data_IF_716173194343
#
_entry.id   IF_716173194343
#
_cell.length_a   1.000
_cell.length_b   1.000
_cell.length_c   1.000
_cell.angle_alpha   90.00
_cell.angle_beta   90.00
_cell.angle_gamma   90.00
#
_symmetry.space_group_name_H-M   'P 1'
#
loop_
_entity.id
_entity.type
_entity.pdbx_description
1 polymer ?
#
# COMPACT_ATOMS: atom_id res chain seq x y z
N UNK A 1 12.41 -30.43 -3.86
CA UNK A 1 13.08 -29.03 -3.84
C UNK A 1 13.48 -28.57 -5.24
N UNK A 2 12.92 -27.37 -5.33
CA UNK A 2 13.04 -26.71 -6.90
C UNK A 2 14.20 -25.69 -6.13
N UNK A 3 15.11 -25.82 -6.18
CA UNK A 3 16.08 -24.70 -5.95
C UNK A 3 16.48 -23.95 -7.42
N UNK A 4 15.71 -22.89 -7.83
CA UNK A 4 16.42 -22.38 -8.87
C UNK A 4 17.50 -21.46 -8.48
N UNK A 5 18.40 -20.86 -9.41
CA UNK A 5 19.49 -20.00 -9.54
C UNK A 5 19.40 -19.00 -8.36
N UNK A 6 20.41 -19.26 -7.29
CA UNK A 6 20.18 -17.92 -6.57
C UNK A 6 21.12 -16.14 -7.25
N UNK A 7 19.82 -15.49 -7.42
CA UNK A 7 20.17 -13.87 -7.91
C UNK A 7 20.34 -13.50 -6.81
N UNK A 8 21.94 -12.51 -6.41
CA UNK A 8 22.37 -11.70 -5.59
C UNK A 8 21.41 -10.38 -6.27
N UNK A 9 20.60 -9.88 -6.35
CA UNK A 9 20.23 -8.78 -6.10
C UNK A 9 19.23 -8.51 -5.13
N UNK A 10 19.28 -7.15 -4.47
CA UNK A 10 18.97 -6.74 -3.19
C UNK A 10 16.69 -6.83 -3.23
N UNK A 11 16.55 -8.54 -3.60
CA UNK A 11 14.76 -8.44 -3.51
C UNK A 11 14.93 -8.46 -1.82
N UNK A 12 14.13 -6.91 -1.68
CA UNK A 12 13.35 -6.58 -0.33
C UNK A 12 11.98 -6.75 -0.22
N UNK A 13 11.31 -8.04 -0.76
CA UNK A 13 10.15 -8.73 -0.58
C UNK A 13 9.90 -9.71 -0.66
N UNK A 14 9.40 -9.98 0.25
CA UNK A 14 9.41 -11.70 1.45
C UNK A 14 8.32 -12.70 0.18
N UNK A 15 8.52 -13.64 -0.36
CA UNK A 15 8.24 -14.55 -1.25
C UNK A 15 7.85 -15.70 -0.40
N UNK A 16 8.57 -16.08 0.45
CA UNK A 16 7.81 -17.07 1.19
C UNK A 16 8.11 -16.57 2.82
N UNK A 17 7.14 -16.36 3.52
CA UNK A 17 7.10 -15.82 5.12
C UNK A 17 7.44 -17.14 5.92
N UNK A 18 7.56 -18.64 5.47
CA UNK A 18 7.43 -19.57 6.55
C UNK A 18 8.82 -19.47 6.93
N UNK A 19 10.30 -19.41 6.39
CA UNK A 19 11.20 -19.23 6.72
C UNK A 19 11.51 -18.51 8.27
N UNK A 20 10.89 -17.32 7.99
CA UNK A 20 11.14 -16.11 9.04
C UNK A 20 10.24 -16.50 10.28
N UNK A 21 8.86 -17.29 10.48
CA UNK A 21 8.44 -17.59 11.28
C UNK A 21 9.29 -18.54 12.13
N UNK A 22 9.85 -19.38 11.25
CA UNK A 22 10.67 -20.94 11.73
C UNK A 22 11.87 -20.17 12.81
N UNK A 23 12.34 -19.13 12.09
CA UNK A 23 13.53 -18.44 12.64
C UNK A 23 13.08 -17.98 14.40
N UNK A 24 12.36 -17.38 14.43
CA UNK A 24 11.37 -16.55 15.50
C UNK A 24 11.30 -18.23 16.33
N UNK A 25 11.07 -18.88 16.53
CA UNK A 25 10.26 -19.72 16.68
C UNK A 25 11.28 -20.45 17.13
N UNK A 26 12.90 -20.22 17.01
CA UNK A 26 14.24 -21.41 16.92
C UNK A 26 14.82 -20.25 17.97
N UNK A 27 14.64 -18.90 17.72
CA UNK A 27 15.65 -18.14 18.62
C UNK A 27 16.04 -18.16 19.83
N UNK A 28 15.28 -18.77 20.84
CA UNK A 28 14.90 -19.09 21.94
C UNK A 28 16.44 -20.21 22.24
N UNK A 29 16.17 -21.48 21.37
CA UNK A 29 17.34 -22.56 21.20
C UNK A 29 18.58 -22.12 20.95
N UNK A 30 18.29 -21.07 20.02
CA UNK A 30 20.17 -20.80 19.16
C UNK A 30 20.76 -20.40 20.29
N UNK A 31 22.05 -21.45 20.26
CA UNK A 31 23.22 -21.58 20.87
C UNK A 31 24.30 -21.57 19.76
N UNK A 32 25.56 -20.38 19.84
CA UNK A 32 25.94 -19.41 21.37
C UNK A 32 24.82 -18.71 20.97
N UNK A 33 24.48 -17.13 21.74
CA UNK A 33 23.53 -16.37 22.07
C UNK A 33 23.64 -15.07 21.47
N UNK A 34 24.94 -14.92 20.90
CA UNK A 34 25.15 -14.12 19.40
C UNK A 34 24.44 -14.61 18.26
N UNK A 35 24.05 -16.09 17.90
CA UNK A 35 23.54 -15.96 17.35
C UNK A 35 21.92 -15.53 17.13
N UNK A 36 21.21 -15.37 18.40
CA UNK A 36 20.37 -14.89 18.62
C UNK A 36 20.42 -13.28 17.99
N UNK A 37 20.99 -12.67 18.52
CA UNK A 37 21.30 -11.20 17.86
C UNK A 37 21.41 -11.32 16.46
N UNK A 38 22.45 -11.82 15.82
CA UNK A 38 22.25 -11.72 14.30
C UNK A 38 21.13 -12.25 13.80
N UNK A 39 20.29 -12.92 14.10
CA UNK A 39 19.50 -13.76 13.42
C UNK A 39 17.89 -13.09 13.61
N UNK A 40 18.29 -11.88 15.32
CA UNK A 40 17.19 -10.81 15.49
C UNK A 40 17.26 -9.56 14.60
N UNK A 41 18.43 -9.48 14.23
CA UNK A 41 18.65 -7.85 13.73
C UNK A 41 18.27 -8.53 12.11
N UNK A 42 19.09 -9.37 11.80
CA UNK A 42 18.33 -9.62 10.30
C UNK A 42 16.76 -9.62 9.81
N UNK A 43 15.94 -10.09 11.17
CA UNK A 43 14.50 -10.05 11.24
C UNK A 43 14.26 -8.91 10.97
N UNK A 44 14.91 -7.99 11.67
CA UNK A 44 14.16 -6.05 11.72
C UNK A 44 15.00 -6.00 10.33
N UNK A 45 15.91 -6.14 9.73
CA UNK A 45 16.09 -5.36 8.75
C UNK A 45 15.43 -6.18 7.53
N UNK A 46 14.96 -7.11 7.22
CA UNK A 46 13.76 -8.50 5.92
C UNK A 46 12.68 -7.70 6.84
N UNK A 47 12.17 -7.60 7.37
CA UNK A 47 10.64 -7.56 8.09
C UNK A 47 10.03 -6.07 7.77
N UNK A 48 11.38 -4.92 8.02
CA UNK A 48 11.10 -3.58 7.88
C UNK A 48 11.63 -2.67 7.05
N UNK A 49 12.12 -3.87 5.68
CA UNK A 49 12.37 -3.06 4.16
C UNK A 49 11.68 -2.47 3.43
N UNK A 50 10.13 -2.81 3.55
CA UNK A 50 9.09 -2.57 2.67
C UNK A 50 7.46 -1.82 3.51
N UNK A 51 6.46 -1.83 2.94
CA UNK A 51 5.22 -1.59 3.57
C UNK A 51 4.87 -3.35 3.22
N UNK A 52 5.18 -3.82 1.84
CA UNK A 52 5.15 -4.98 1.78
C UNK A 52 5.27 -6.09 2.66
N UNK A 53 6.62 -6.16 2.84
CA UNK A 53 7.11 -6.98 3.74
C UNK A 53 6.49 -7.35 5.59
N UNK A 54 6.36 -5.62 5.79
CA UNK A 54 5.46 -5.43 7.01
C UNK A 54 4.01 -6.28 7.26
N UNK A 55 3.14 -6.05 5.83
CA UNK A 55 2.00 -6.91 5.76
C UNK A 55 2.09 -7.89 5.51
N UNK A 56 3.16 -8.52 4.87
CA UNK A 56 3.61 -10.59 4.23
C UNK A 56 3.22 -10.82 5.97
N UNK A 57 4.70 -10.03 6.85
CA UNK A 57 4.75 -10.54 8.09
C UNK A 57 3.61 -10.33 9.08
N UNK A 58 3.05 -9.58 9.13
CA UNK A 58 1.22 -9.11 9.72
C UNK A 58 0.56 -10.45 9.30
N UNK A 59 0.25 -10.32 8.36
CA UNK A 59 -0.50 -11.54 7.68
C UNK A 59 -0.39 -13.12 7.90
N UNK A 60 0.55 -12.89 7.70
CA UNK A 60 1.68 -14.48 8.15
C UNK A 60 1.60 -14.96 10.01
N UNK A 61 0.95 -13.85 10.45
CA UNK A 61 0.88 -14.01 12.24
C UNK A 61 2.28 -13.31 13.27
N UNK A 62 3.60 -13.05 12.55
CA UNK A 62 4.61 -12.99 13.05
C UNK A 62 5.05 -12.26 14.62
N UNK A 63 3.39 -11.24 14.73
CA UNK A 63 3.57 -10.68 15.96
C UNK A 63 3.32 -11.97 16.72
N UNK A 64 2.33 -12.83 17.30
CA UNK A 64 2.07 -13.80 18.18
C UNK A 64 3.42 -15.09 18.01
N UNK A 65 4.29 -15.14 17.01
CA UNK A 65 5.55 -16.10 16.98
C UNK A 65 6.58 -14.91 17.92
N UNK A 66 6.74 -13.48 18.39
CA UNK A 66 7.79 -12.98 18.45
C UNK A 66 7.48 -13.02 19.82
N UNK A 67 5.94 -12.84 20.46
CA UNK A 67 5.05 -13.06 21.46
C UNK A 67 5.87 -14.46 22.16
N UNK A 68 5.60 -15.43 21.35
CA UNK A 68 5.82 -16.82 21.81
C UNK A 68 7.39 -16.79 22.30
N UNK A 69 8.49 -16.35 21.58
CA UNK A 69 9.88 -16.16 21.60
C UNK A 69 9.97 -15.13 22.88
N UNK A 70 9.34 -14.16 22.81
CA UNK A 70 9.52 -13.39 24.30
C UNK A 70 9.12 -14.23 25.61
N UNK A 71 8.62 -15.13 25.66
CA UNK A 71 7.76 -15.50 27.08
C UNK A 71 8.94 -16.60 27.36
N UNK A 72 9.85 -17.22 26.72
CA UNK A 72 11.33 -17.74 26.71
C UNK A 72 12.27 -16.57 27.28
N UNK A 73 11.38 -16.01 28.68
CA UNK A 73 12.83 -14.86 29.24
C UNK A 73 14.49 -15.29 29.18
N UNK A 74 14.25 -15.97 29.74
CA UNK A 74 15.83 -16.93 30.31
C UNK A 74 16.52 -17.33 29.48
N UNK A 75 15.94 -17.81 28.49
CA UNK A 75 17.05 -18.38 26.91
C UNK A 75 17.24 -17.51 26.30
N UNK A 76 16.51 -16.09 26.14
CA UNK A 76 17.06 -14.85 25.68
C UNK A 76 18.09 -13.88 25.81
N UNK A 77 19.07 -14.04 24.82
CA UNK A 77 19.71 -12.39 25.02
C UNK A 77 19.06 -10.80 25.42
N UNK A 78 19.48 -9.83 26.39
CA UNK A 78 19.23 -9.30 26.24
C UNK A 78 18.47 -8.27 24.96
N UNK A 79 19.87 -8.27 24.22
CA UNK A 79 20.16 -7.23 22.90
C UNK A 79 19.11 -7.81 21.92
N UNK A 80 18.88 -9.54 21.34
CA UNK A 80 17.61 -9.94 21.27
C UNK A 80 16.51 -10.07 21.68
N UNK A 81 15.87 -9.75 22.65
CA UNK A 81 14.90 -9.61 23.17
C UNK A 81 14.44 -7.54 22.87
N UNK A 82 15.28 -6.77 22.83
CA UNK A 82 15.42 -5.61 22.79
C UNK A 82 14.87 -5.62 20.76
N UNK A 83 15.55 -6.80 20.44
CA UNK A 83 15.42 -6.39 18.62
C UNK A 83 13.67 -7.05 18.11
N UNK A 84 13.08 -7.93 19.42
CA UNK A 84 12.11 -8.55 19.30
C UNK A 84 11.19 -7.90 19.46
N UNK A 85 11.44 -7.12 20.13
CA UNK A 85 10.17 -5.56 20.48
C UNK A 85 10.27 -4.31 19.61
N UNK A 86 11.31 -4.68 18.92
CA UNK A 86 11.36 -3.24 18.18
C UNK A 86 10.60 -4.11 16.66
N UNK A 87 10.74 -5.03 16.51
CA UNK A 87 9.86 -5.86 15.68
C UNK A 87 8.50 -5.47 15.74
N UNK A 88 8.04 -6.12 17.05
CA UNK A 88 6.84 -5.99 17.40
C UNK A 88 5.83 -4.20 17.34
N UNK A 89 6.77 -3.70 17.57
CA UNK A 89 7.07 -2.02 17.31
C UNK A 89 6.32 -1.40 16.22
N UNK A 90 7.26 -2.33 15.25
CA UNK A 90 7.12 -1.62 13.70
C UNK A 90 5.95 -2.57 13.13
N UNK A 91 5.42 -3.87 13.19
CA UNK A 91 4.12 -5.11 12.66
C UNK A 91 3.09 -4.39 13.60
N UNK A 92 3.29 -3.87 14.66
CA UNK A 92 2.23 -3.62 15.56
C UNK A 92 1.30 -2.00 15.71
N UNK A 93 1.89 -1.14 14.61
CA UNK A 93 1.69 0.09 14.03
C UNK A 93 1.17 -0.27 12.76
N UNK A 94 0.68 -1.38 12.28
CA UNK A 94 -0.07 -1.66 11.09
C UNK A 94 -1.49 -2.58 11.73
N UNK A 95 -1.25 -3.42 12.29
CA UNK A 95 -2.10 -3.94 12.86
C UNK A 95 -1.90 -4.58 13.91
N UNK A 96 -2.79 -5.35 15.25
CA UNK A 96 -2.68 -5.76 16.10
C UNK A 96 -3.81 -6.50 16.59
N UNK A 97 -4.40 -8.14 17.11
CA UNK A 97 -5.30 -8.71 17.09
C UNK A 97 -5.82 -8.21 18.79
N UNK A 98 -6.87 -8.50 19.17
CA UNK A 98 -6.90 -8.64 20.69
C UNK A 98 -6.10 -9.53 21.60
N UNK A 99 -5.71 -10.69 20.88
CA UNK A 99 -5.05 -11.80 21.86
C UNK A 99 -3.39 -10.86 21.51
N UNK A 100 -3.02 -10.22 20.85
CA UNK A 100 -1.62 -10.13 20.64
C UNK A 100 -1.14 -8.80 21.76
N UNK A 101 -2.64 -8.15 21.50
CA UNK A 101 -2.37 -6.66 22.33
C UNK A 101 -2.10 -7.39 23.82
N UNK A 102 -2.88 -8.67 24.23
CA UNK A 102 -3.01 -9.69 25.41
C UNK A 102 -1.37 -9.67 25.49
N UNK A 103 -1.14 -10.53 24.74
CA UNK A 103 0.30 -11.01 25.05
C UNK A 103 1.23 -10.16 25.16
N UNK A 104 1.31 -8.85 24.43
CA UNK A 104 1.86 -7.35 24.59
C UNK A 104 1.63 -6.75 26.29
N UNK A 105 0.62 -7.09 26.95
CA UNK A 105 0.32 -6.39 28.08
C UNK A 105 0.61 -7.95 29.19
N UNK A 106 1.01 -8.82 28.43
CA UNK A 106 1.09 -9.66 29.84
C UNK A 106 3.22 -9.45 29.78
N UNK A 107 3.40 -8.80 29.13
CA UNK A 107 5.19 -8.66 28.91
C UNK A 107 5.01 -7.66 30.08
N UNK A 108 4.37 -6.99 30.13
CA UNK A 108 4.56 -5.70 31.85
C UNK A 108 4.42 -5.82 33.27
N UNK A 109 4.03 -7.74 33.24
CA UNK A 109 3.85 -7.93 34.54
C UNK A 109 4.83 -9.17 34.69
N UNK A 110 5.49 -9.56 35.81
CA UNK A 110 6.39 -11.17 36.33
C UNK A 110 5.48 -11.94 37.34
N UNK A 111 5.56 -12.76 37.40
CA UNK A 111 4.63 -13.75 38.56
C UNK A 111 5.43 -13.31 40.20
N UNK A 112 4.00 -12.98 40.74
CA UNK A 112 4.99 -12.45 41.94
C UNK A 112 4.88 -11.24 42.11
N UNK A 113 4.16 -9.90 41.38
CA UNK A 113 4.07 -8.50 41.21
C UNK A 113 5.18 -7.67 41.24
N UNK A 114 6.01 -8.25 40.98
CA UNK A 114 7.55 -7.97 39.89
C UNK A 114 7.33 -7.25 38.51
N UNK A 115 7.94 -6.63 38.60
CA UNK A 115 7.59 -5.36 36.67
C UNK A 115 8.94 -6.71 35.99
N UNK A 116 8.18 -7.17 34.54
CA UNK A 116 8.81 -7.82 33.85
C UNK A 116 9.93 -6.82 33.61
N UNK A 117 11.40 -7.71 32.99
CA UNK A 117 12.32 -7.05 32.43
C UNK A 117 12.37 -6.11 31.13
N UNK A 118 10.89 -6.19 30.33
CA UNK A 118 10.68 -6.26 29.02
C UNK A 118 10.00 -5.00 29.34
N UNK A 119 9.59 -4.67 30.70
CA UNK A 119 8.11 -3.70 30.31
C UNK A 119 8.50 -2.00 30.30
N UNK A 120 9.38 -2.01 30.61
CA UNK A 120 9.88 -0.25 29.91
C UNK A 120 9.90 -0.60 28.20
N UNK A 121 10.82 -1.08 27.60
CA UNK A 121 10.71 -1.27 26.44
C UNK A 121 9.48 -1.65 25.66
N UNK A 122 8.43 -2.02 26.21
CA UNK A 122 6.74 -3.16 25.65
C UNK A 122 6.43 -1.62 25.86
N UNK A 123 6.20 -0.97 26.88
CA UNK A 123 5.97 0.64 27.12
C UNK A 123 5.89 1.50 26.07
N UNK A 124 7.37 1.69 26.11
CA UNK A 124 7.85 2.34 25.04
C UNK A 124 7.40 2.17 23.48
N UNK A 125 7.18 0.72 23.15
CA UNK A 125 6.52 0.01 22.13
C UNK A 125 4.99 0.46 21.94
N UNK A 126 4.24 0.07 22.76
CA UNK A 126 2.84 0.45 22.95
C UNK A 126 3.19 2.04 22.87
N UNK A 127 3.48 2.78 23.01
CA UNK A 127 3.19 4.38 23.42
C UNK A 127 3.74 4.42 21.94
N UNK A 128 5.24 3.94 20.75
CA UNK A 128 4.95 4.38 19.65
C UNK A 128 4.22 3.69 18.65
N UNK A 129 3.73 2.43 18.70
CA UNK A 129 2.11 2.30 18.40
C UNK A 129 1.26 2.80 18.45
N UNK A 130 1.09 3.87 19.32
CA UNK A 130 -0.17 4.30 19.70
C UNK A 130 -0.35 5.85 18.84
N UNK A 131 1.03 6.43 18.83
CA UNK A 131 1.76 7.58 18.82
C UNK A 131 0.86 8.00 16.93
N UNK A 132 0.11 8.86 16.83
CA UNK A 132 0.03 9.44 15.30
C UNK A 132 0.79 10.16 15.03
N UNK A 133 1.80 10.18 15.46
CA UNK A 133 2.89 10.29 14.61
C UNK A 133 3.79 9.87 13.55
N UNK A 134 3.49 10.24 12.16
CA UNK A 134 3.68 9.97 10.75
C UNK A 134 3.28 10.33 9.85
N UNK A 135 3.59 10.29 8.30
CA UNK A 135 2.29 11.32 7.27
C UNK A 135 1.18 9.89 7.39
N UNK A 136 0.17 11.02 6.96
CA UNK A 136 -1.17 10.25 6.97
C UNK A 136 -0.88 8.97 6.47
N UNK A 137 -1.94 7.98 6.84
CA UNK A 137 -2.20 6.56 6.46
C UNK A 137 -3.60 6.57 6.55
N UNK A 138 -3.94 5.40 5.12
CA UNK A 138 -5.69 4.79 5.42
C UNK A 138 -5.57 4.22 6.61
N UNK A 139 -6.37 3.91 7.05
CA UNK A 139 -7.11 3.25 7.91
C UNK A 139 -7.56 2.04 7.59
N UNK A 140 -8.36 2.07 6.48
CA UNK A 140 -8.72 1.08 5.01
C UNK A 140 -8.08 0.94 3.98
N UNK A 141 -8.18 -0.29 3.25
CA UNK A 141 -7.42 0.33 2.03
C UNK A 141 -7.64 -0.64 1.18
N UNK A 142 -7.80 -0.73 -0.65
CA UNK A 142 -7.69 -1.73 -1.43
C UNK A 142 -6.64 -2.06 -1.82
N UNK A 143 -5.98 -3.20 -1.82
CA UNK A 143 -4.69 -3.74 -2.07
C UNK A 143 -4.89 -4.41 -3.60
N UNK A 144 -4.47 -3.85 -4.59
CA UNK A 144 -4.54 -3.80 -5.48
C UNK A 144 -2.60 -4.11 -6.54
N UNK A 145 -2.23 -4.72 -5.84
CA UNK A 145 -0.80 -5.11 -6.13
C UNK A 145 -1.09 -6.76 -7.26
N UNK A 146 -2.24 -6.99 -6.72
CA UNK A 146 -2.28 -8.40 -7.64
C UNK A 146 -2.54 -7.74 -9.35
N UNK A 147 -1.71 -9.05 -10.02
CA UNK A 147 -1.34 -8.04 -11.57
C UNK A 147 -2.84 -8.21 -12.20
N UNK A 148 -4.26 -8.53 -12.08
CA UNK A 148 -4.98 -8.31 -12.24
C UNK A 148 -5.93 -7.83 -11.43
N UNK A 149 -5.97 -7.70 -10.11
CA UNK A 149 -6.49 -6.43 -8.89
C UNK A 149 -6.73 -5.41 -10.05
N UNK A 150 -7.97 -4.92 -9.40
CA UNK A 150 -8.65 -3.64 -9.85
C UNK A 150 -10.79 -3.66 -9.64
N UNK A 151 -10.69 -2.08 -9.22
CA UNK A 151 -12.07 -1.50 -9.24
C UNK A 151 -12.71 -1.26 -10.49
N UNK A 152 -13.65 -2.32 -10.51
CA UNK A 152 -14.94 -2.05 -11.44
C UNK A 152 -16.03 -0.82 -11.44
N UNK A 153 -16.24 -0.18 -11.75
CA UNK A 153 -17.10 0.89 -12.05
C UNK A 153 -18.26 1.00 -13.15
N UNK A 154 -19.39 0.70 -12.90
CA UNK A 154 -20.30 0.26 -14.12
C UNK A 154 -19.92 1.94 -15.30
N UNK A 155 -20.54 1.70 -16.08
CA UNK A 155 -20.41 2.20 -17.50
C UNK A 155 -21.07 3.79 -17.09
N UNK A 156 -20.10 4.84 -17.35
CA UNK A 156 -20.69 5.49 -17.51
C UNK A 156 -21.71 6.26 -18.24
N UNK A 157 -22.62 6.51 -19.16
CA UNK A 157 -23.34 6.24 -20.47
C UNK A 157 -23.74 8.57 -20.64
N UNK A 158 -23.33 8.75 -19.68
CA UNK A 158 -22.76 10.69 -19.21
C UNK A 158 -22.34 11.43 -18.53
N UNK A 159 -21.17 12.10 -18.71
CA UNK A 159 -20.77 12.66 -18.30
C UNK A 159 -21.30 14.01 -17.50
N UNK A 160 -21.89 14.00 -15.90
CA UNK A 160 -23.11 14.75 -15.71
C UNK A 160 -22.56 16.96 -15.77
N UNK A 161 -21.71 16.98 -16.27
CA UNK A 161 -20.81 18.21 -16.42
C UNK A 161 -20.17 18.22 -17.55
N UNK A 162 -18.95 19.75 -17.49
CA UNK A 162 -18.54 20.08 -18.59
C UNK A 162 -17.10 19.17 -17.91
N UNK A 163 -16.92 18.41 -17.32
CA UNK A 163 -15.67 17.71 -16.17
C UNK A 163 -15.75 17.37 -15.74
N UNK A 164 -14.74 16.78 -14.75
CA UNK A 164 -15.15 15.96 -13.49
C UNK A 164 -13.51 16.11 -12.96
N UNK A 165 -13.51 15.21 -11.92
CA UNK A 165 -12.17 15.10 -10.82
C UNK A 165 -12.01 13.69 -10.45
N UNK A 166 -11.51 13.24 -10.48
CA UNK A 166 -10.85 11.88 -9.95
C UNK A 166 -9.94 12.33 -8.63
N UNK A 167 -10.91 11.59 -7.20
CA UNK A 167 -9.43 11.67 -6.41
C UNK A 167 -9.22 10.79 -5.82
N UNK A 168 -8.50 10.19 -5.01
CA UNK A 168 -7.64 8.93 -4.53
C UNK A 168 -6.48 9.05 -3.43
N UNK A 169 -6.65 8.49 -2.56
CA UNK A 169 -5.19 8.43 -1.67
C UNK A 169 -4.75 6.81 -2.46
N UNK A 170 -3.12 7.28 -2.57
CA UNK A 170 -2.62 6.01 -3.42
C UNK A 170 -1.56 6.02 -2.35
N UNK A 171 -0.90 5.03 -2.09
CA UNK A 171 -0.02 3.84 -1.70
C UNK A 171 1.26 3.27 -2.58
N UNK A 172 2.67 4.05 -3.22
CA UNK A 172 2.88 3.10 -4.42
C UNK A 172 4.36 2.24 -3.43
N UNK A 173 4.11 1.22 -3.67
CA UNK A 173 5.58 1.05 -3.03
C UNK A 173 6.88 0.59 -4.36
N UNK A 174 7.96 1.25 -4.15
CA UNK A 174 9.15 0.99 -4.87
C UNK A 174 9.38 -0.10 -4.99
N UNK A 175 9.14 -1.39 -5.85
CA UNK A 175 9.08 -2.92 -6.30
C UNK A 175 9.37 -2.79 -7.30
N UNK A 176 11.09 -3.54 -7.26
CA UNK A 176 12.03 -3.78 -8.02
C UNK A 176 11.90 -4.98 -8.68
N UNK A 177 11.03 -5.67 -8.54
CA UNK A 177 10.32 -6.88 -8.89
C UNK A 177 9.42 -6.85 -10.35
N UNK A 178 8.85 -5.57 -10.51
CA UNK A 178 7.89 -5.64 -11.84
C UNK A 178 8.98 -5.74 -12.96
N UNK A 179 10.20 -5.63 -13.05
CA UNK A 179 11.00 -5.82 -14.26
C UNK A 179 11.49 -7.34 -14.08
N UNK A 180 11.35 -8.30 -13.86
CA UNK A 180 11.47 -9.75 -13.69
C UNK A 180 10.47 -10.32 -14.50
N UNK A 181 9.19 -10.49 -14.59
CA UNK A 181 7.95 -10.97 -15.26
C UNK A 181 7.32 -10.55 -16.41
N UNK A 182 7.75 -9.92 -17.45
CA UNK A 182 7.20 -9.49 -18.80
C UNK A 182 6.81 -7.89 -18.86
N UNK A 183 7.59 -7.12 -18.57
CA UNK A 183 7.42 -5.72 -19.42
C UNK A 183 6.51 -4.87 -17.94
N UNK A 184 7.48 -3.90 -17.36
CA UNK A 184 7.09 -2.48 -16.76
C UNK A 184 5.67 -2.19 -17.36
N UNK A 185 4.53 -3.01 -16.59
CA UNK A 185 3.37 -1.98 -17.20
C UNK A 185 3.03 -1.12 -15.83
N UNK A 186 2.88 0.21 -16.46
CA UNK A 186 2.81 1.62 -15.57
C UNK A 186 1.14 0.85 -15.45
N UNK A 187 1.44 1.66 -13.75
CA UNK A 187 0.27 1.62 -12.25
C UNK A 187 -1.00 2.70 -12.90
N UNK A 188 -1.37 1.58 -13.07
CA UNK A 188 -3.09 2.27 -13.90
C UNK A 188 -3.83 3.21 -12.83
N UNK A 189 -4.09 4.38 -12.58
CA UNK A 189 -4.88 5.17 -10.97
C UNK A 189 -5.86 4.51 -11.89
N UNK A 190 -6.65 5.31 -13.35
CA UNK A 190 -8.23 4.73 -13.50
C UNK A 190 -8.03 5.12 -15.14
N UNK A 191 -8.85 4.04 -15.80
CA UNK A 191 -8.98 4.38 -17.31
C UNK A 191 -10.30 3.68 -17.80
N UNK A 192 -10.86 5.38 -18.52
CA UNK A 192 -11.81 5.85 -18.49
C UNK A 192 -11.98 6.13 -20.21
N UNK A 193 -12.45 4.73 -20.77
CA UNK A 193 -12.26 4.51 -22.38
C UNK A 193 -14.09 4.21 -22.79
N UNK A 194 -14.53 4.87 -24.06
CA UNK A 194 -15.80 4.61 -24.60
C UNK A 194 -15.08 3.71 -25.45
N UNK A 195 -16.08 2.61 -26.54
CA UNK A 195 -15.97 1.43 -27.34
C UNK A 195 -14.81 2.29 -28.43
N UNK A 196 -15.18 3.35 -28.63
CA UNK A 196 -14.50 4.54 -29.50
C UNK A 196 -13.12 4.31 -29.50
N UNK A 197 -12.76 3.59 -28.82
CA UNK A 197 -11.22 3.88 -28.06
C UNK A 197 -10.84 5.61 -27.53
N UNK A 198 -11.75 6.14 -27.29
CA UNK A 198 -11.72 7.55 -27.00
C UNK A 198 -11.44 7.55 -25.33
N UNK A 199 -11.08 8.26 -24.73
CA UNK A 199 -11.21 8.17 -23.18
C UNK A 199 -10.23 8.74 -22.45
N UNK A 200 -10.18 8.32 -21.07
CA UNK A 200 -9.07 9.87 -20.34
C UNK A 200 -8.48 8.25 -19.59
N UNK A 201 -7.17 8.80 -19.07
CA UNK A 201 -6.75 7.39 -18.68
C UNK A 201 -5.30 8.42 -17.52
N UNK A 202 -5.20 8.20 -16.60
CA UNK A 202 -4.20 8.25 -15.49
C UNK A 202 -3.13 7.14 -15.18
N UNK A 203 -2.10 7.15 -15.34
CA UNK A 203 -1.00 6.07 -14.55
C UNK A 203 0.25 6.79 -14.08
N UNK A 204 0.76 5.81 -13.03
CA UNK A 204 2.09 6.26 -12.69
C UNK A 204 3.16 5.06 -13.69
N UNK A 205 3.88 6.09 -14.02
CA UNK A 205 5.43 5.57 -15.03
C UNK A 205 5.81 4.26 -14.03
N UNK A 206 6.78 3.40 -14.70
CA UNK A 206 8.02 2.17 -13.35
C UNK A 206 8.53 3.15 -12.28
N UNK A 207 9.13 4.46 -12.12
CA UNK A 207 9.89 5.37 -11.70
C UNK A 207 8.96 5.74 -10.87
N UNK A 208 7.59 5.88 -10.87
CA UNK A 208 6.57 6.16 -10.49
C UNK A 208 6.21 7.92 -10.07
N UNK A 209 6.27 8.62 -11.36
CA UNK A 209 6.17 9.96 -12.29
C UNK A 209 4.52 9.24 -12.54
N UNK A 210 3.69 10.16 -12.06
CA UNK A 210 2.39 10.77 -12.34
C UNK A 210 1.93 11.57 -13.58
N UNK A 211 1.24 10.49 -14.75
CA UNK A 211 0.92 10.95 -16.25
C UNK A 211 -0.12 10.32 -16.85
N UNK A 212 -1.11 12.16 -16.66
CA UNK A 212 -2.78 12.08 -17.17
C UNK A 212 -2.75 12.12 -18.64
N UNK A 213 -3.38 11.27 -19.16
CA UNK A 213 -3.42 11.31 -20.71
C UNK A 213 -5.19 11.36 -20.99
N UNK A 214 -5.22 11.84 -22.43
CA UNK A 214 -6.31 11.68 -23.20
C UNK A 214 -5.82 11.04 -24.43
N UNK A 215 -6.83 9.97 -24.92
CA UNK A 215 -6.89 9.17 -26.09
C UNK A 215 -7.96 9.71 -26.48
N UNK A 216 -7.74 10.33 -28.31
CA UNK A 216 -8.91 10.62 -29.16
C UNK A 216 -8.15 9.47 -30.37
N UNK A 217 -9.26 9.86 -31.51
CA UNK A 217 -9.24 8.72 -32.49
C UNK A 217 -8.16 9.22 -33.33
N UNK A 218 -7.27 10.43 -33.26
CA UNK A 218 -6.32 10.86 -34.07
C UNK A 218 -5.32 11.50 -33.08
N UNK A 219 -5.20 11.04 -31.54
CA UNK A 219 -3.91 11.80 -31.03
C UNK A 219 -4.23 11.37 -29.73
N UNK A 220 -2.80 10.74 -29.36
CA UNK A 220 -2.91 10.11 -27.64
C UNK A 220 -1.91 11.53 -26.97
N UNK A 221 -2.22 11.89 -26.26
CA UNK A 221 -2.01 13.26 -25.41
C UNK A 221 -2.16 13.46 -24.14
N UNK A 222 -0.85 13.23 -23.82
CA UNK A 222 -0.20 13.57 -22.11
C UNK A 222 0.73 14.99 -21.33
N UNK A 223 0.13 14.86 -20.08
CA UNK A 223 0.66 15.94 -19.58
C UNK A 223 1.33 14.82 -18.22
N UNK A 224 2.50 14.72 -18.14
CA UNK A 224 3.43 14.39 -16.77
C UNK A 224 3.69 15.29 -15.83
N UNK A 225 4.00 14.68 -14.82
CA UNK A 225 4.48 15.03 -13.04
C UNK A 225 5.68 15.10 -12.86
N UNK A 226 6.79 15.46 -13.48
CA UNK A 226 8.01 14.82 -13.29
C UNK A 226 8.23 15.37 -11.54
N UNK A 227 7.80 16.27 -11.56
CA UNK A 227 8.21 16.62 -10.06
C UNK A 227 8.00 16.33 -8.78
N UNK A 228 7.66 15.07 -9.20
CA UNK A 228 6.95 14.48 -7.71
C UNK A 228 7.44 13.02 -8.63
N UNK A 229 7.41 12.41 -7.04
CA UNK A 229 8.01 10.34 -7.08
C UNK A 229 6.74 9.92 -6.76
N UNK A 230 5.86 9.08 -6.49
CA UNK A 230 5.28 8.52 -5.86
C UNK A 230 5.33 7.57 -5.04
N UNK A 231 6.46 6.74 -5.77
CA UNK A 231 6.76 5.47 -5.21
C UNK A 231 7.72 5.49 -3.85
N UNK A 232 7.57 6.32 -2.92
CA UNK A 232 8.53 6.23 -1.88
C UNK A 232 7.73 5.41 -0.40
N UNK A 233 6.39 4.76 -0.91
CA UNK A 233 5.61 4.17 0.09
C UNK A 233 4.85 4.55 1.31
N UNK A 234 4.88 6.15 0.91
CA UNK A 234 4.08 7.10 1.51
C UNK A 234 2.55 6.88 1.23
N UNK A 235 1.87 7.64 1.81
CA UNK A 235 0.16 7.22 1.06
C UNK A 235 -0.02 9.22 0.73
N UNK A 236 -0.22 9.33 -0.52
CA UNK A 236 -0.43 10.71 -0.90
C UNK A 236 -1.82 11.00 -1.68
N UNK A 237 -2.32 12.45 -1.37
CA UNK A 237 -3.59 12.43 -1.81
C UNK A 237 -3.19 12.98 -3.37
N UNK A 238 -4.20 12.51 -4.49
CA UNK A 238 -3.85 12.92 -5.96
C UNK A 238 -5.29 13.37 -6.17
N UNK A 239 -5.66 14.33 -6.63
CA UNK A 239 -6.53 14.69 -7.58
C UNK A 239 -6.16 15.31 -9.08
N UNK A 240 -7.14 14.78 -9.65
CA UNK A 240 -6.75 15.08 -10.81
C UNK A 240 -7.67 15.65 -11.57
N UNK A 241 -8.08 17.19 -12.19
CA UNK A 241 -9.28 17.59 -12.19
C UNK A 241 -9.12 17.97 -13.83
N UNK A 242 -10.24 17.43 -15.00
CA UNK A 242 -10.52 17.70 -16.32
C UNK A 242 -11.56 18.54 -16.00
N UNK A 243 -11.32 19.83 -16.62
CA UNK A 243 -11.98 21.10 -16.85
C UNK A 243 -12.29 21.45 -18.39
N UNK A 244 -13.26 21.49 -18.59
CA UNK A 244 -13.84 21.87 -19.95
C UNK A 244 -13.61 23.37 -20.63
N UNK A 245 -13.39 23.39 -21.49
CA UNK A 245 -13.02 25.25 -21.61
C UNK A 245 -15.11 25.75 -22.08
N UNK A 246 -15.00 27.05 -21.42
CA UNK A 246 -16.24 27.62 -21.76
C UNK A 246 -16.25 28.01 -23.36
N UNK A 247 -17.14 27.51 -24.31
CA UNK A 247 -17.58 27.82 -25.80
C UNK A 247 -17.54 29.35 -25.59
N UNK A 248 -17.47 30.29 -26.80
CA UNK A 248 -16.71 29.57 -27.89
C UNK A 248 -14.91 29.58 -27.39
N UNK A 249 -14.13 30.31 -26.81
CA UNK A 249 -12.87 30.58 -27.09
C UNK A 249 -12.00 29.65 -26.09
N UNK A 250 -12.77 29.12 -24.82
CA UNK A 250 -12.77 28.35 -24.09
C UNK A 250 -11.64 27.24 -23.88
N UNK A 251 -10.51 27.05 -23.92
CA UNK A 251 -9.71 25.42 -23.41
C UNK A 251 -9.99 24.72 -22.83
N UNK A 252 -9.71 23.43 -22.84
CA UNK A 252 -9.70 22.18 -21.81
C UNK A 252 -8.40 22.00 -21.36
N UNK A 253 -8.77 22.41 -19.19
CA UNK A 253 -7.74 21.92 -18.83
C UNK A 253 -7.10 21.13 -17.90
N UNK A 254 -6.29 20.24 -17.92
CA UNK A 254 -6.22 19.76 -16.37
C UNK A 254 -5.47 20.24 -15.40
N UNK A 255 -6.02 20.58 -14.48
CA UNK A 255 -5.35 20.63 -12.49
C UNK A 255 -5.28 19.50 -12.33
N UNK A 256 -3.72 19.30 -11.53
CA UNK A 256 -2.72 18.39 -11.27
C UNK A 256 -2.49 18.66 -9.12
N UNK A 257 -3.18 18.27 -9.03
CA UNK A 257 -3.32 18.48 -7.44
C UNK A 257 -2.17 16.50 -6.64
N UNK A 258 -1.26 17.22 -5.66
CA UNK A 258 -0.77 15.91 -5.08
C UNK A 258 -1.01 16.84 -3.54
N UNK A 259 -1.24 15.83 -2.63
CA UNK A 259 -1.17 16.30 -1.13
C UNK A 259 -1.81 17.34 -0.33
N UNK A 260 -2.86 17.94 -1.39
CA UNK A 260 -3.57 19.37 -1.30
C UNK A 260 -3.14 20.39 -2.43
N UNK A 261 -2.08 20.34 -3.03
CA UNK A 261 -1.42 21.53 -3.01
C UNK A 261 -1.83 21.46 -4.97
N UNK A 262 -2.14 22.24 -5.72
CA UNK A 262 -1.80 22.52 -7.05
C UNK A 262 -0.60 22.47 -7.78
N UNK A 263 -0.06 20.85 -8.06
CA UNK A 263 1.24 20.70 -8.89
C UNK A 263 1.14 21.19 -10.16
N UNK A 264 0.21 20.92 -10.97
CA UNK A 264 0.28 21.67 -12.53
C UNK A 264 -1.08 21.65 -13.07
N UNK A 265 -0.65 22.89 -13.92
CA UNK A 265 -2.03 23.01 -14.86
C UNK A 265 -1.36 23.07 -15.82
N UNK A 266 -2.39 22.28 -16.94
CA UNK A 266 -1.52 21.99 -18.10
C UNK A 266 -3.02 21.93 -19.35
N UNK A 267 -2.98 22.75 -20.61
CA UNK A 267 -4.06 22.04 -21.70
C UNK A 267 -3.93 21.06 -22.26
N UNK A 268 -4.93 20.15 -22.57
CA UNK A 268 -5.45 18.98 -22.47
C UNK A 268 -6.76 18.91 -23.19
N UNK A 269 -6.36 18.18 -24.83
CA UNK A 269 -7.83 18.41 -25.85
C UNK A 269 -8.52 17.05 -25.11
N UNK A 270 -9.61 17.14 -24.42
CA UNK A 270 -11.02 16.24 -24.43
C UNK A 270 -11.20 15.74 -25.66
N UNK A 271 -12.18 14.84 -25.61
CA UNK A 271 -13.25 13.90 -26.64
C UNK A 271 -14.21 14.22 -25.81
N UNK A 272 -15.21 14.01 -26.38
CA UNK A 272 -16.70 14.49 -26.26
C UNK A 272 -17.10 13.69 -24.88
N UNK A 273 -17.83 14.21 -23.91
CA UNK A 273 -18.14 13.90 -22.75
C UNK A 273 -19.74 13.44 -22.74
N UNK A 274 -20.19 13.40 -23.90
CA UNK A 274 -21.35 12.67 -24.43
C UNK A 274 -21.67 11.30 -25.03
N UNK A 275 -20.44 10.69 -25.37
CA UNK A 275 -20.35 9.60 -25.92
C UNK A 275 -20.70 8.52 -24.89
N UNK A 276 -21.72 7.66 -24.92
CA UNK A 276 -21.59 6.54 -24.19
C UNK A 276 -20.61 5.38 -24.53
N UNK A 277 -20.06 5.25 -22.91
CA UNK A 277 -18.82 4.02 -22.70
C UNK A 277 -19.70 2.79 -22.70
N UNK A 278 -19.80 1.66 -23.42
CA UNK A 278 -20.62 0.56 -23.06
C UNK A 278 -19.37 -0.38 -22.51
N UNK A 279 -19.66 -0.65 -21.00
CA UNK A 279 -18.34 -1.59 -20.42
C UNK A 279 -18.08 -0.53 -19.02
N UNK A 280 -17.23 -1.57 -18.05
CA UNK A 280 -17.19 -1.42 -16.76
C UNK A 280 -15.64 -0.68 -16.89
N UNK A 281 -15.26 0.89 -15.73
CA UNK A 281 -14.35 1.39 -15.74
C UNK A 281 -13.27 0.72 -14.98
N UNK A 282 -11.98 1.09 -15.43
CA UNK A 282 -11.02 0.30 -13.79
C UNK A 282 -10.16 0.92 -13.63
N UNK A 283 -9.89 0.89 -12.60
CA UNK A 283 -8.95 1.63 -11.58
C UNK A 283 -8.61 0.05 -11.24
N UNK A 284 -7.06 0.27 -11.29
CA UNK A 284 -5.88 -0.62 -10.84
C UNK A 284 -4.46 0.08 -10.23
N UNK A 285 -3.76 -1.23 -9.71
CA UNK A 285 -2.17 -1.03 -9.41
C UNK A 285 -2.45 0.03 -8.40
N UNK A 286 -2.97 0.46 -7.24
CA UNK A 286 -2.60 1.53 -6.06
C UNK A 286 -3.24 0.69 -4.91
N UNK A 287 -2.84 1.29 -3.74
CA UNK A 287 -3.59 1.00 -2.66
C UNK A 287 -4.57 2.63 -2.94
N UNK A 288 -6.11 2.14 -2.71
CA UNK A 288 -6.70 3.09 -3.35
C UNK A 288 -7.47 3.03 -1.51
N UNK A 289 -8.05 3.97 -0.59
CA UNK A 289 -9.02 4.22 0.02
C UNK A 289 -10.09 4.44 -0.64
N UNK A 290 -11.02 3.33 -0.03
CA UNK A 290 -12.67 3.85 -0.08
C UNK A 290 -13.53 5.12 0.52
N UNK A 291 -13.34 5.89 -0.34
CA UNK A 291 -13.91 7.36 -0.22
C UNK A 291 -15.06 6.94 0.53
N UNK A 292 -15.59 7.23 2.20
CA UNK A 292 -16.41 7.49 2.46
C UNK A 292 -17.21 8.54 2.24
N UNK A 293 -18.57 8.39 1.46
CA UNK A 293 -19.37 9.54 0.92
C UNK A 293 -20.87 8.60 1.83
N UNK A 294 -21.29 9.36 2.85
CA UNK A 294 -22.50 9.52 3.21
C UNK A 294 -23.27 10.34 2.52
N UNK A 295 -23.87 9.91 1.28
CA UNK A 295 -24.80 10.55 1.01
C UNK A 295 -26.33 9.72 0.98
N UNK A 296 -27.22 9.96 1.41
CA UNK A 296 -28.42 10.32 2.07
C UNK A 296 -29.32 10.64 0.95
N UNK A 297 -29.45 9.77 0.17
CA UNK A 297 -30.54 9.47 -1.12
C UNK A 297 -30.27 8.62 -2.43
N UNK A 298 -30.88 7.52 -2.70
CA UNK A 298 -31.64 7.33 -3.57
C UNK A 298 -30.82 6.04 -4.46
N UNK A 299 -30.21 4.84 -4.39
CA UNK A 299 -29.80 3.60 -5.24
C UNK A 299 -28.64 3.73 -5.13
N UNK A 300 -27.82 3.12 -4.21
CA UNK A 300 -26.82 2.83 -3.86
C UNK A 300 -26.16 0.98 -4.78
N UNK A 301 -25.28 1.46 -5.94
CA UNK A 301 -25.02 0.64 -6.35
C UNK A 301 -23.75 -0.21 -5.77
N UNK A 302 -23.96 -1.21 -5.44
CA UNK A 302 -23.77 -2.24 -4.47
C UNK A 302 -22.26 -3.47 -5.58
N UNK A 303 -20.87 -2.44 -5.07
CA UNK A 303 -19.77 -3.64 -6.21
C UNK A 303 -19.81 -5.15 -5.97
N UNK A 304 -20.02 -5.59 -7.47
CA UNK A 304 -19.77 -7.04 -7.43
C UNK A 304 -18.44 -7.42 -6.64
N UNK A 305 -18.48 -8.47 -6.02
CA UNK A 305 -17.28 -9.15 -5.76
C UNK A 305 -17.03 -10.45 -6.62
N UNK A 306 -16.18 -10.82 -7.33
CA UNK A 306 -15.54 -12.22 -7.54
C UNK A 306 -14.97 -12.59 -6.69
N UNK A 307 -15.84 -13.47 -5.92
CA UNK A 307 -15.07 -13.91 -4.45
C UNK A 307 -13.75 -15.56 -5.46
N UNK A 308 -13.13 -15.20 -5.47
CA UNK A 308 -11.79 -16.66 -6.14
C UNK A 308 -12.20 -17.46 -4.83
N UNK A 309 -12.40 -18.62 -5.06
CA UNK A 309 -12.40 -19.80 -4.17
C UNK A 309 -11.39 -20.89 -4.52
N UNK A 310 -10.60 -20.71 -3.75
CA UNK A 310 -9.63 -21.78 -3.59
C UNK A 310 -7.94 -21.28 -3.63
#
# INVERSE_FOLDING_TARGET
>A
AVEGPYNADPLNCIQNEQPLLILVQWIPDLSPRHLQILVSEWLNQICDSSLCNRMTCVQAGMVTQILSALSSEEALDPKCAENLIHLLQVLGRLSIRPNELRGLIQLLRAPGSASHPYATQVIRALSAMARKDGPERALQYFDLTPSMSGIMVPAMQKWPGAGFAFHAWVCLDDDPKEDSHGGRRRKQLYSFFAASGTGFEAFFTTDGMLVVAVCTKKEYMTVALPELQFSDSLWHCVDIVHQAGRRPFGQNMVHIYADGQLRKTAPLRFPSLNEVSPGDYRVQHALVHPGSYTSSDGAGVKPQWTRGRK
#
